data_IF_406167129352
#
_entry.id   IF_406167129352
#
_cell.length_a   1.000
_cell.length_b   1.000
_cell.length_c   1.000
_cell.angle_alpha   90.00
_cell.angle_beta   90.00
_cell.angle_gamma   90.00
#
_symmetry.space_group_name_H-M   'P 1'
#
loop_
_entity.id
_entity.type
_entity.pdbx_description
1 polymer ?
#
# COMPACT_ATOMS: atom_id res chain seq x y z
N UNK A 1 8.17 -4.40 18.22
CA UNK A 1 8.49 -3.02 17.96
C UNK A 1 7.00 -2.93 16.88
N UNK A 2 6.34 -1.71 16.88
CA UNK A 2 5.49 -1.14 15.71
C UNK A 2 5.45 -0.94 14.89
N UNK A 3 5.49 -1.17 13.46
CA UNK A 3 5.85 -0.54 12.07
C UNK A 3 4.70 -0.13 11.59
N UNK A 4 5.12 1.11 11.18
CA UNK A 4 3.86 1.04 9.55
C UNK A 4 4.26 1.19 8.20
N UNK A 5 2.69 0.31 8.27
CA UNK A 5 2.72 -0.09 6.49
C UNK A 5 1.33 0.81 5.69
N UNK A 6 0.82 0.25 4.53
CA UNK A 6 0.20 1.01 3.85
C UNK A 6 -0.84 0.03 4.15
N UNK A 7 -2.09 0.53 4.00
CA UNK A 7 -3.54 -0.08 4.49
C UNK A 7 -3.75 -0.85 3.14
N UNK A 8 -3.66 -2.25 3.06
CA UNK A 8 -4.16 -2.60 1.95
C UNK A 8 -5.73 -2.89 1.86
N UNK A 9 -6.35 -2.91 2.86
CA UNK A 9 -8.14 -2.61 2.40
C UNK A 9 -8.37 -1.39 2.09
N UNK A 10 -7.32 -0.36 2.56
CA UNK A 10 -8.00 0.98 1.80
C UNK A 10 -7.34 1.17 0.77
N UNK A 11 -6.26 0.73 0.24
CA UNK A 11 -6.20 0.62 -1.13
C UNK A 11 -7.06 -0.26 -2.18
N UNK A 12 -7.58 -1.29 -1.75
CA UNK A 12 -8.74 -2.47 -2.52
C UNK A 12 -10.06 -1.20 -2.42
N UNK A 13 -10.02 -0.20 -1.38
CA UNK A 13 -11.58 0.21 -1.49
C UNK A 13 -11.30 1.13 -2.46
N UNK A 14 -9.82 2.17 -2.70
CA UNK A 14 -9.93 2.87 -3.85
C UNK A 14 -9.72 2.41 -4.85
N UNK A 15 -9.19 1.18 -5.42
CA UNK A 15 -8.95 0.75 -6.42
C UNK A 15 -10.65 0.05 -7.03
N UNK A 16 -11.47 -0.05 -6.18
CA UNK A 16 -12.89 -0.59 -6.62
C UNK A 16 -13.42 0.26 -6.70
N UNK A 17 -13.43 1.79 -5.87
CA UNK A 17 -14.12 2.70 -6.17
C UNK A 17 -13.66 3.41 -7.59
N UNK A 18 -12.65 3.21 -8.27
CA UNK A 18 -11.99 3.79 -9.31
C UNK A 18 -11.89 2.71 -10.69
N UNK A 19 -12.29 1.63 -10.26
CA UNK A 19 -12.34 0.43 -11.10
C UNK A 19 -11.26 -0.47 -12.12
N UNK A 20 -10.31 0.23 -11.08
CA UNK A 20 -8.93 -0.85 -11.50
C UNK A 20 -8.21 -1.97 -10.74
N UNK A 21 -8.70 -2.49 -11.74
CA UNK A 21 -7.74 -4.28 -11.17
C UNK A 21 -7.02 -4.77 -11.34
N UNK A 22 -6.36 -3.89 -12.44
CA UNK A 22 -4.96 -4.20 -13.08
C UNK A 22 -4.02 -3.09 -12.07
N UNK A 23 -2.17 -4.05 -12.47
CA UNK A 23 -1.54 -2.60 -11.89
C UNK A 23 -1.04 -1.93 -12.99
N UNK A 24 -1.78 -2.65 -14.54
CA UNK A 24 -1.22 -1.45 -15.73
C UNK A 24 -2.14 -0.26 -15.87
N UNK A 25 -3.30 -0.83 -15.27
CA UNK A 25 -4.43 0.39 -15.01
C UNK A 25 -4.08 1.36 -14.14
N UNK A 26 -3.63 0.77 -13.02
CA UNK A 26 -2.75 1.87 -12.26
C UNK A 26 -1.54 2.66 -12.77
N UNK A 27 -0.73 1.88 -13.30
CA UNK A 27 0.29 3.24 -14.34
C UNK A 27 -0.52 4.07 -15.35
N UNK A 28 -0.99 3.69 -15.62
CA UNK A 28 -2.38 4.54 -16.97
C UNK A 28 -2.93 5.51 -15.98
N UNK A 29 -3.37 5.46 -14.80
CA UNK A 29 -4.31 6.16 -14.14
C UNK A 29 -3.67 7.46 -13.20
N UNK A 30 -2.39 6.85 -12.74
CA UNK A 30 -1.07 7.24 -11.79
C UNK A 30 -0.16 8.05 -12.46
N UNK A 31 0.69 7.52 -14.14
CA UNK A 31 1.87 7.48 -13.83
C UNK A 31 3.25 6.67 -12.69
N UNK A 32 2.45 6.30 -12.55
CA UNK A 32 3.51 5.57 -11.49
C UNK A 32 3.32 3.58 -11.85
N UNK A 33 5.11 3.37 -11.78
CA UNK A 33 4.87 2.07 -12.81
C UNK A 33 4.03 1.11 -12.28
N UNK A 34 3.75 -0.25 -13.03
CA UNK A 34 3.32 -1.34 -12.89
C UNK A 34 4.57 -1.82 -11.85
N UNK A 35 5.67 -1.85 -11.79
CA UNK A 35 6.82 -2.69 -10.65
C UNK A 35 6.66 -1.89 -9.62
N UNK A 36 6.56 -0.50 -9.65
CA UNK A 36 6.39 0.14 -8.00
C UNK A 36 5.05 -0.26 -7.58
N UNK A 37 4.03 0.05 -8.15
CA UNK A 37 2.70 -0.67 -7.22
C UNK A 37 3.01 -2.12 -7.65
N UNK A 38 3.25 -2.68 -7.77
CA UNK A 38 3.85 -4.67 -7.51
C UNK A 38 4.28 -4.74 -6.14
N UNK A 39 5.14 -3.71 -6.33
CA UNK A 39 6.50 -3.74 -4.93
C UNK A 39 5.59 -3.65 -3.68
N UNK A 40 5.19 -2.16 -3.78
CA UNK A 40 4.56 -1.73 -2.38
C UNK A 40 3.83 -2.45 -2.00
N UNK A 41 2.46 -2.92 -2.88
CA UNK A 41 1.61 -3.70 -2.14
C UNK A 41 1.79 -5.16 -1.69
N UNK A 42 2.72 -5.80 -2.15
CA UNK A 42 3.45 -6.70 -1.83
C UNK A 42 4.58 -6.23 -0.30
N UNK A 43 4.98 -5.16 -0.69
CA UNK A 43 5.88 -5.16 0.94
C UNK A 43 5.16 -4.56 1.97
N UNK A 44 4.09 -3.65 1.94
CA UNK A 44 3.20 -2.78 1.95
C UNK A 44 4.70 -1.25 2.85
N UNK A 45 5.43 -0.94 1.95
CA UNK A 45 6.09 0.10 2.38
C UNK A 45 5.63 0.91 2.06
N UNK A 46 6.00 1.72 3.00
CA UNK A 46 5.57 3.61 2.74
C UNK A 46 6.50 4.04 1.59
N UNK A 47 5.67 4.50 1.02
CA UNK A 47 6.01 5.08 -0.55
C UNK A 47 5.37 6.61 -0.64
N UNK A 48 6.06 7.78 -0.50
CA UNK A 48 5.45 9.16 -0.57
C UNK A 48 4.56 9.17 -2.35
N UNK A 49 5.16 9.12 -3.29
CA UNK A 49 4.83 8.90 -4.61
C UNK A 49 2.99 8.24 -4.69
N UNK A 50 3.33 6.62 -4.08
CA UNK A 50 2.46 5.81 -3.96
C UNK A 50 0.81 6.82 -3.17
N UNK A 51 1.11 6.81 -1.91
CA UNK A 51 0.36 7.85 -0.88
C UNK A 51 0.10 8.57 -1.79
N UNK A 52 0.59 9.95 -1.99
CA UNK A 52 0.02 10.66 -2.52
C UNK A 52 -1.07 10.15 -4.03
N UNK A 53 -0.68 9.52 -4.81
CA UNK A 53 -1.52 8.57 -5.77
C UNK A 53 -2.71 8.14 -5.22
N UNK A 54 -2.58 7.85 -4.26
CA UNK A 54 -4.10 6.84 -3.74
C UNK A 54 -4.70 8.35 -3.30
N UNK A 55 -4.25 9.51 -2.40
CA UNK A 55 -4.92 10.55 -1.80
C UNK A 55 -5.67 11.39 -3.20
N UNK A 56 -5.27 10.98 -4.19
CA UNK A 56 -5.51 11.94 -5.12
C UNK A 56 -6.84 11.29 -5.95
N UNK A 57 -6.40 9.36 -5.77
CA UNK A 57 -7.39 8.68 -6.54
C UNK A 57 -8.60 8.65 -5.69
N UNK A 58 -9.12 9.58 -4.21
CA UNK A 58 -10.25 9.60 -3.10
C UNK A 58 -9.36 8.43 -2.16
N UNK A 59 -8.44 8.12 -1.75
CA UNK A 59 -8.05 7.68 -0.58
C UNK A 59 -8.61 8.67 0.89
N UNK A 60 -8.65 7.83 1.88
CA UNK A 60 -8.77 8.57 3.09
C UNK A 60 -7.64 8.08 3.78
N UNK A 61 -6.71 9.81 4.06
CA UNK A 61 -5.84 10.09 4.56
C UNK A 61 -5.50 9.25 6.31
N UNK A 62 -6.36 9.22 6.91
CA UNK A 62 -6.70 8.05 8.46
C UNK A 62 -6.66 6.77 8.39
N UNK A 63 -7.15 6.51 7.39
CA UNK A 63 -7.36 4.92 6.46
C UNK A 63 -5.94 4.22 5.83
N UNK A 64 -5.27 5.48 5.30
CA UNK A 64 -3.90 4.83 4.35
C UNK A 64 -3.11 3.89 5.12
N UNK A 65 -2.62 4.53 6.61
CA UNK A 65 -1.56 4.02 7.15
C UNK A 65 -2.31 2.87 8.11
N UNK A 66 -1.36 1.70 8.31
CA UNK A 66 -1.89 0.98 9.55
C UNK A 66 -0.37 0.63 10.81
N UNK A 67 -0.67 0.25 11.86
CA UNK A 67 0.47 0.16 12.96
C UNK A 67 0.39 -1.48 12.92
N UNK A 68 1.83 -2.12 12.99
CA UNK A 68 1.55 -3.55 12.83
C UNK A 68 2.58 -3.96 13.88
N UNK A 69 1.93 -4.62 15.03
CA UNK A 69 3.24 -5.58 16.15
C UNK A 69 4.19 -6.49 15.36
N UNK A 70 5.63 -6.03 15.30
CA UNK A 70 6.43 -6.95 15.14
C UNK A 70 7.11 -8.02 16.27
N UNK A 71 6.81 -8.86 16.26
CA UNK A 71 7.15 -9.73 17.50
C UNK A 71 8.61 -10.51 16.77
N UNK A 72 9.14 -9.70 17.07
CA UNK A 72 10.91 -10.09 17.17
C UNK A 72 10.92 -11.35 18.11
N UNK A 73 10.46 -12.23 17.81
CA UNK A 73 10.38 -13.54 18.01
C UNK A 73 11.68 -14.24 17.69
N UNK A 74 13.19 -13.79 18.71
CA UNK A 74 14.39 -14.37 18.64
C UNK A 74 14.47 -16.15 18.16
N UNK A 75 15.42 -16.69 17.26
CA UNK A 75 15.22 -17.50 17.44
C UNK A 75 15.42 -17.90 18.41
N UNK A 76 15.22 -19.34 19.21
CA UNK A 76 15.00 -20.33 20.57
C UNK A 76 16.24 -21.56 19.39
N UNK A 77 17.76 -20.66 20.19
CA UNK A 77 18.98 -21.70 19.71
C UNK A 77 18.24 -22.97 20.60
N UNK A 78 18.36 -24.23 19.72
CA UNK A 78 18.20 -25.56 20.59
C UNK A 78 19.27 -25.97 19.96
#
# INVERSE_FOLDING_TARGET
MSKLLLSLDEVDRVRRINGLQSYTALEDKTGITRKTWSKVLRTRELSTPVMEALHDLGARPSKLLVSVEIDTQFPTAA
#
